data_IF_358555157173
#
_entry.id   IF_358555157173
#
_cell.length_a   1.000
_cell.length_b   1.000
_cell.length_c   1.000
_cell.angle_alpha   90.00
_cell.angle_beta   90.00
_cell.angle_gamma   90.00
#
_symmetry.space_group_name_H-M   'P 1'
#
loop_
_entity.id
_entity.type
_entity.pdbx_description
1 polymer ?
#
# COMPACT_ATOMS: atom_id res chain seq x y z
N UNK A 1 4.60 -10.64 16.92
CA UNK A 1 3.65 -10.02 16.07
C UNK A 1 3.91 -10.66 14.62
N UNK A 2 3.36 -10.83 14.23
CA UNK A 2 3.41 -11.53 12.70
C UNK A 2 4.49 -10.87 11.90
N UNK A 3 4.59 -10.18 12.36
CA UNK A 3 6.34 -9.17 12.06
C UNK A 3 7.37 -9.70 12.27
N UNK A 4 7.26 -9.65 14.08
CA UNK A 4 8.68 -10.32 14.29
C UNK A 4 8.61 -12.10 14.14
N UNK A 5 7.50 -12.71 13.37
CA UNK A 5 7.81 -14.08 12.90
C UNK A 5 8.33 -14.20 11.62
N UNK A 6 8.20 -12.93 10.63
CA UNK A 6 8.83 -12.70 9.50
C UNK A 6 10.18 -12.79 9.38
N UNK A 7 10.69 -11.88 10.51
CA UNK A 7 12.53 -11.32 10.78
C UNK A 7 12.67 -10.52 9.60
N UNK A 8 13.82 -11.19 8.90
CA UNK A 8 14.19 -10.10 7.82
C UNK A 8 13.13 -10.31 6.20
N UNK A 9 12.66 -11.60 6.18
CA UNK A 9 12.03 -11.54 4.97
C UNK A 9 10.48 -10.70 4.90
N UNK A 10 10.70 -10.19 3.80
CA UNK A 10 9.63 -9.43 3.21
C UNK A 10 8.38 -9.93 3.55
N UNK A 11 6.82 -9.01 4.06
CA UNK A 11 5.40 -9.86 3.83
C UNK A 11 4.49 -8.60 3.33
N UNK A 12 3.35 -8.95 3.46
CA UNK A 12 2.66 -8.49 2.54
C UNK A 12 1.49 -8.32 3.60
N UNK A 13 0.80 -6.81 3.48
CA UNK A 13 -0.43 -6.91 4.66
C UNK A 13 -2.14 -6.47 4.34
N UNK A 14 -2.53 -7.56 3.80
CA UNK A 14 -4.11 -6.78 3.05
C UNK A 14 -4.56 -5.83 4.45
N UNK A 15 -4.85 -4.71 4.05
CA UNK A 15 -5.35 -3.07 4.74
C UNK A 15 -3.67 -2.64 5.77
N UNK A 16 -3.94 -1.39 6.20
CA UNK A 16 -2.94 -0.93 6.77
C UNK A 16 -3.91 0.14 7.81
N UNK A 17 -3.29 0.96 9.08
CA UNK A 17 -3.40 1.23 9.95
C UNK A 17 -4.44 3.00 9.59
N UNK A 18 -4.31 3.05 8.62
CA UNK A 18 -4.58 4.53 7.96
C UNK A 18 -6.13 4.63 7.72
N UNK A 19 -6.57 2.89 7.13
CA UNK A 19 -7.97 2.64 6.46
C UNK A 19 -9.07 3.15 7.79
N UNK A 20 -8.40 2.82 8.93
CA UNK A 20 -9.47 2.96 9.49
C UNK A 20 -9.71 4.90 10.01
N UNK A 21 -8.76 5.46 10.18
CA UNK A 21 -8.21 6.67 10.17
C UNK A 21 -9.28 7.39 8.81
N UNK A 22 -8.93 6.84 7.96
CA UNK A 22 -10.09 7.91 6.28
C UNK A 22 -11.60 7.91 6.68
N UNK A 23 -12.25 7.33 7.68
CA UNK A 23 -13.54 7.58 8.15
C UNK A 23 -13.29 7.89 9.18
N UNK A 24 -12.63 7.68 10.34
CA UNK A 24 -12.58 8.50 11.56
C UNK A 24 -11.28 9.10 11.98
N UNK A 25 -11.31 10.36 11.55
CA UNK A 25 -10.18 11.07 11.85
C UNK A 25 -9.51 11.52 13.33
N UNK A 26 -10.60 11.15 14.30
CA UNK A 26 -10.74 11.43 15.92
C UNK A 26 -10.03 10.24 16.03
N UNK A 27 -9.69 9.42 15.21
CA UNK A 27 -9.38 7.84 16.06
C UNK A 27 -7.74 7.78 16.06
N UNK A 28 -6.84 8.61 15.31
CA UNK A 28 -5.73 9.26 15.42
C UNK A 28 -5.37 9.43 16.84
N UNK A 29 -6.03 10.70 17.13
CA UNK A 29 -5.97 11.11 18.16
C UNK A 29 -5.64 10.31 19.80
N UNK A 30 -6.78 9.67 19.61
CA UNK A 30 -7.71 8.63 20.62
C UNK A 30 -5.98 7.65 20.26
N UNK A 31 -5.80 7.45 19.83
CA UNK A 31 -4.58 6.81 19.87
C UNK A 31 -3.15 7.11 19.95
N UNK A 32 -3.08 8.06 19.97
CA UNK A 32 -1.69 9.06 19.69
C UNK A 32 -0.83 8.76 18.99
N UNK A 33 -1.31 8.38 17.52
CA UNK A 33 -0.59 8.58 16.68
C UNK A 33 -0.71 9.80 15.82
N UNK A 34 0.16 9.20 14.45
CA UNK A 34 0.16 10.32 13.31
C UNK A 34 0.52 10.01 12.02
N UNK A 35 -0.40 10.41 10.80
CA UNK A 35 0.31 10.37 9.52
C UNK A 35 1.48 9.65 9.58
N UNK A 36 2.34 10.69 10.04
CA UNK A 36 3.88 10.29 9.69
C UNK A 36 4.45 8.83 10.48
N UNK A 37 4.20 8.55 11.92
CA UNK A 37 4.16 7.81 12.45
C UNK A 37 3.59 6.58 11.80
N UNK A 38 2.59 6.25 10.81
CA UNK A 38 1.77 5.35 10.58
C UNK A 38 2.51 4.76 9.07
N UNK A 39 2.80 6.10 8.50
CA UNK A 39 3.76 5.99 7.20
C UNK A 39 5.04 5.05 7.62
N UNK A 40 5.72 5.45 8.61
CA UNK A 40 6.91 4.80 8.81
C UNK A 40 6.99 3.33 9.27
N UNK A 41 5.65 2.34 9.23
CA UNK A 41 5.17 1.11 9.88
C UNK A 41 5.37 0.70 8.68
N UNK A 42 5.44 0.78 7.10
CA UNK A 42 4.96 0.02 5.24
C UNK A 42 6.16 0.90 5.02
N UNK A 43 7.21 -0.34 3.90
CA UNK A 43 7.79 -0.14 3.28
C UNK A 43 7.16 1.06 1.65
N UNK A 44 6.09 0.06 1.23
CA UNK A 44 5.31 0.71 0.68
C UNK A 44 4.20 0.63 0.83
N UNK A 45 3.02 0.80 0.40
CA UNK A 45 1.60 1.24 0.42
C UNK A 45 1.32 1.08 -1.10
N UNK A 46 0.39 -0.13 -1.41
CA UNK A 46 -0.09 -0.26 -2.65
C UNK A 46 -1.45 -0.80 -2.98
N UNK A 47 -2.34 0.89 -3.51
CA UNK A 47 -3.90 0.65 -2.86
C UNK A 47 -4.61 -0.28 -4.97
N UNK A 48 -5.38 -0.79 -4.28
CA UNK A 48 -5.77 -1.39 -5.42
C UNK A 48 -7.25 -1.03 -5.58
N UNK A 49 -7.97 -0.31 -7.31
CA UNK A 49 -9.06 0.41 -7.69
C UNK A 49 -9.98 -0.14 -7.60
N UNK A 50 -11.13 0.11 -7.46
CA UNK A 50 -12.42 -0.57 -6.91
C UNK A 50 -12.89 -0.76 -8.57
N UNK A 51 -13.84 -1.67 -8.90
CA UNK A 51 -14.07 -2.24 -10.18
C UNK A 51 -15.28 -1.32 -10.61
N UNK A 52 -16.26 -0.61 -9.33
CA UNK A 52 -17.01 0.59 -9.48
C UNK A 52 -16.73 1.67 -10.25
N UNK A 53 -15.22 2.07 -10.73
CA UNK A 53 -14.56 2.76 -11.31
C UNK A 53 -14.78 2.57 -12.95
N UNK A 54 -15.18 1.31 -13.28
CA UNK A 54 -15.24 0.74 -14.78
C UNK A 54 -17.16 1.12 -14.70
N UNK A 55 -18.14 1.18 -13.59
CA UNK A 55 -19.65 1.36 -13.93
C UNK A 55 -19.96 0.34 -13.59
N UNK A 56 -21.66 -0.10 -13.79
CA UNK A 56 -22.54 -1.21 -13.21
C UNK A 56 -21.81 -2.54 -13.56
N UNK A 57 -21.91 -2.88 -14.64
CA UNK A 57 -21.38 -4.16 -15.24
C UNK A 57 -20.45 -4.71 -14.99
N UNK A 58 -19.37 -4.14 -13.86
CA UNK A 58 -18.35 -4.86 -13.45
C UNK A 58 -18.37 -4.21 -11.52
N UNK A 59 -19.17 -4.16 -11.01
CA UNK A 59 -19.29 -3.72 -9.79
C UNK A 59 -20.14 -4.43 -9.66
N UNK A 60 -20.52 -5.85 -8.41
CA UNK A 60 -21.21 -6.02 -8.13
C UNK A 60 -21.30 -6.16 -6.30
N UNK A 61 -22.49 -6.20 -5.84
CA UNK A 61 -22.39 -6.43 -4.35
C UNK A 61 -22.88 -7.59 -3.72
N UNK A 62 -22.63 -8.22 -2.78
CA UNK A 62 -23.18 -9.86 -2.18
C UNK A 62 -23.04 -9.53 -0.62
N UNK A 63 -22.89 -10.18 -0.09
CA UNK A 63 -23.22 -10.54 1.67
C UNK A 63 -21.77 -9.96 2.27
N UNK A 64 -21.06 -9.88 1.77
CA UNK A 64 -19.36 -8.96 2.36
C UNK A 64 -19.35 -7.44 1.45
N UNK A 65 -19.63 -7.14 0.51
CA UNK A 65 -19.69 -5.87 -0.45
C UNK A 65 -21.23 -5.49 -0.74
N UNK A 66 -21.72 -4.31 0.45
CA UNK A 66 -23.14 -3.68 0.31
C UNK A 66 -23.23 -2.92 0.22
N UNK A 67 -22.00 -1.80 -0.28
CA UNK A 67 -22.44 -0.45 -0.42
C UNK A 67 -22.37 -0.24 -2.07
N UNK A 68 -23.62 0.62 -2.51
CA UNK A 68 -23.42 1.34 -3.79
C UNK A 68 -21.87 1.96 -4.16
N UNK A 69 -21.74 1.99 -5.51
CA UNK A 69 -21.02 2.00 -6.17
C UNK A 69 -20.54 3.70 -6.37
N UNK A 70 -21.47 4.94 -5.45
CA UNK A 70 -21.42 5.87 -5.50
C UNK A 70 -20.27 5.69 -3.86
N UNK A 71 -20.61 5.21 -3.09
CA UNK A 71 -19.72 5.02 -1.70
C UNK A 71 -18.48 4.18 -1.81
N UNK A 72 -18.55 2.87 -2.54
CA UNK A 72 -17.56 2.31 -3.13
C UNK A 72 -16.45 3.44 -3.59
N UNK A 73 -16.66 4.34 -4.54
CA UNK A 73 -15.62 5.55 -4.83
C UNK A 73 -15.46 6.04 -4.22
N UNK A 74 -16.01 6.71 -3.05
CA UNK A 74 -16.45 7.40 -2.25
C UNK A 74 -14.92 7.20 -0.98
N UNK A 75 -15.26 5.58 -0.45
CA UNK A 75 -14.30 4.77 -0.06
C UNK A 75 -13.24 4.67 -0.61
N UNK A 76 -13.32 4.89 -1.89
CA UNK A 76 -11.82 4.42 -2.72
C UNK A 76 -10.81 5.62 -2.67
N UNK A 77 -11.43 6.96 -2.46
CA UNK A 77 -11.14 8.24 -2.98
C UNK A 77 -10.72 8.93 -1.06
N UNK A 78 -11.35 8.14 -0.34
CA UNK A 78 -11.07 8.51 1.04
C UNK A 78 -9.62 7.72 1.69
N UNK A 79 -9.32 6.59 1.03
CA UNK A 79 -8.61 5.80 1.32
C UNK A 79 -7.35 6.70 0.84
N UNK A 80 -7.65 6.92 -0.74
CA UNK A 80 -6.17 7.92 -1.13
C UNK A 80 -5.83 8.78 -1.22
N UNK A 81 -7.14 9.69 -0.43
CA UNK A 81 -6.64 10.78 0.33
C UNK A 81 -5.82 10.26 1.93
N UNK A 82 -5.73 9.36 2.23
CA UNK A 82 -4.95 9.40 3.48
C UNK A 82 -3.36 8.35 2.91
N UNK A 83 -3.61 7.97 2.37
CA UNK A 83 -2.02 7.14 1.94
C UNK A 83 -1.39 7.94 0.61
N UNK A 84 -1.69 8.37 0.31
CA UNK A 84 -1.14 9.20 -0.64
C UNK A 84 0.46 9.73 -0.48
N UNK A 85 -0.09 10.67 0.58
CA UNK A 85 1.37 11.44 1.53
C UNK A 85 2.31 10.41 1.51
N UNK A 86 2.31 8.56 1.51
CA UNK A 86 2.97 8.12 1.64
C UNK A 86 4.33 8.35 0.70
N UNK A 87 5.75 8.11 1.12
CA UNK A 87 6.48 8.23 -0.11
C UNK A 87 6.91 7.27 -1.06
N UNK A 88 5.87 5.94 -0.66
CA UNK A 88 6.35 4.73 -1.71
C UNK A 88 4.86 4.61 -1.51
N UNK A 89 4.27 5.85 -2.55
CA UNK A 89 2.52 5.11 -2.31
C UNK A 89 2.45 4.94 -4.08
N UNK A 90 1.56 3.66 -4.24
CA UNK A 90 1.70 3.39 -5.96
C UNK A 90 -0.40 3.57 -5.51
N UNK A 91 -0.59 3.43 -6.92
CA UNK A 91 -2.20 3.15 -7.06
C UNK A 91 -2.56 2.27 -8.53
N UNK A 92 -2.96 0.85 -8.42
CA UNK A 92 -3.35 0.56 -9.46
C UNK A 92 -4.66 1.05 -9.60
N UNK A 93 -5.13 1.05 -10.77
CA UNK A 93 -6.61 1.66 -11.24
C UNK A 93 -6.95 0.03 -11.50
N UNK A 94 -8.67 0.44 -11.15
CA UNK A 94 -9.35 -0.81 -11.72
C UNK A 94 -9.21 -0.70 -13.13
N UNK A 95 -8.87 -2.62 -13.96
CA UNK A 95 -9.33 -3.21 -15.03
C UNK A 95 -10.03 -4.07 -15.49
N UNK A 96 -10.58 -3.99 -17.00
CA UNK A 96 -12.02 -5.09 -17.39
C UNK A 96 -11.09 -6.66 -16.99
N UNK A 97 -9.93 -6.84 -17.17
CA UNK A 97 -9.58 -7.70 -16.81
C UNK A 97 -8.42 -8.27 -15.83
N UNK A 98 -8.65 -9.07 -15.37
CA UNK A 98 -8.40 -9.26 -13.78
C UNK A 98 -6.64 -9.31 -14.06
N UNK A 99 -5.95 -9.83 -14.82
CA UNK A 99 -4.93 -9.91 -15.79
C UNK A 99 -4.03 -8.47 -15.75
N UNK A 100 -4.84 -7.48 -16.28
CA UNK A 100 -3.92 -6.52 -16.49
C UNK A 100 -3.79 -5.71 -14.94
N UNK A 101 -4.43 -5.99 -14.01
CA UNK A 101 -4.58 -5.81 -12.64
C UNK A 101 -3.56 -6.03 -11.97
N UNK A 102 -3.53 -7.62 -11.94
CA UNK A 102 -2.53 -8.67 -11.58
C UNK A 102 -1.13 -7.90 -11.92
N UNK A 103 -1.04 -8.28 -13.12
CA UNK A 103 0.41 -7.71 -13.79
C UNK A 103 1.11 -6.65 -13.12
N UNK A 104 0.45 -5.16 -13.14
CA UNK A 104 0.80 -4.30 -12.82
C UNK A 104 1.04 -4.20 -11.43
N UNK A 105 0.17 -4.87 -10.67
CA UNK A 105 0.67 -5.27 -9.15
C UNK A 105 1.92 -5.89 -8.59
N UNK A 106 1.74 -7.11 -10.12
CA UNK A 106 3.08 -7.85 -9.80
C UNK A 106 4.35 -7.10 -9.91
N UNK A 107 4.08 -6.14 -10.78
CA UNK A 107 5.40 -5.01 -11.43
C UNK A 107 6.33 -4.51 -10.29
N UNK A 108 4.76 -3.64 -9.71
CA UNK A 108 5.18 -2.70 -8.69
C UNK A 108 5.80 -3.33 -7.30
N UNK A 109 5.38 -4.85 -6.98
CA UNK A 109 6.09 -5.49 -6.16
C UNK A 109 7.46 -5.86 -6.38
N UNK A 110 7.90 -6.27 -7.32
CA UNK A 110 8.93 -6.96 -8.24
C UNK A 110 9.94 -5.74 -7.83
N UNK A 111 9.27 -4.34 -8.59
CA UNK A 111 9.99 -3.36 -8.45
C UNK A 111 11.04 -2.77 -7.25
N UNK A 112 9.62 -2.99 -6.01
CA UNK A 112 9.78 -2.41 -4.62
C UNK A 112 10.80 -4.08 -4.08
N UNK A 113 10.97 -4.98 -4.44
CA UNK A 113 12.25 -5.81 -3.88
C UNK A 113 13.69 -5.58 -4.65
N UNK A 114 13.86 -5.18 -5.86
CA UNK A 114 14.96 -4.77 -6.42
C UNK A 114 15.33 -3.47 -6.06
N UNK A 115 14.80 -2.52 -5.77
CA UNK A 115 14.97 -1.18 -5.31
C UNK A 115 15.47 -1.21 -3.88
N UNK A 116 15.24 -2.48 -2.75
CA UNK A 116 15.48 -2.58 -1.77
C UNK A 116 16.67 -3.57 -1.70
N UNK A 117 16.91 -3.94 -2.30
CA UNK A 117 18.21 -4.26 -2.44
C UNK A 117 19.83 -3.44 -2.82
N UNK A 118 19.42 -2.45 -3.95
CA UNK A 118 20.20 -1.81 -4.20
C UNK A 118 20.62 -0.39 -3.02
N UNK A 119 19.54 -0.36 -1.82
CA UNK A 119 19.87 0.20 -0.39
C UNK A 119 20.97 -0.33 -0.18
N UNK A 120 20.86 -1.61 0.64
CA UNK A 120 21.86 -2.37 1.34
C UNK A 120 23.31 -2.91 0.50
N UNK A 121 23.38 -2.15 -0.89
CA UNK A 121 24.44 -2.56 -1.39
C UNK A 121 24.96 -0.94 -1.19
N UNK A 122 25.53 -0.17 -0.61
CA UNK A 122 26.20 0.94 -0.72
C UNK A 122 27.64 0.36 -0.59
N UNK A 123 28.61 0.89 -1.72
CA UNK A 123 29.75 0.52 -1.66
C UNK A 123 30.53 1.06 -0.79
N UNK A 124 31.19 -0.12 0.23
CA UNK A 124 32.41 0.49 1.46
C UNK A 124 33.38 1.75 0.89
N UNK A 125 33.05 2.71 2.20
CA UNK A 125 34.21 4.06 1.11
C UNK A 125 35.65 3.10 1.10
N UNK A 126 36.04 3.97 0.51
CA UNK A 126 37.12 4.03 -0.39
C UNK A 126 38.66 4.12 0.16
N UNK A 127 38.23 4.45 1.47
CA UNK A 127 39.64 4.61 2.36
C UNK A 127 39.91 3.20 3.01
N UNK A 128 39.59 1.92 2.96
CA UNK A 128 39.72 0.74 3.33
C UNK A 128 40.75 -0.50 1.95
N UNK A 129 41.23 0.49 0.99
CA UNK A 129 41.61 0.10 0.25
C UNK A 129 43.33 0.27 0.04
N UNK A 130 44.02 0.10 1.43
CA UNK A 130 45.24 0.20 1.63
C UNK A 130 45.52 -0.88 2.60
N UNK A 131 45.74 -2.03 2.48
CA UNK A 131 46.34 -2.71 3.27
C UNK A 131 46.40 -4.23 2.58
N UNK A 132 46.59 -4.59 1.61
CA UNK A 132 46.78 -5.72 1.04
C UNK A 132 48.04 -6.14 0.43
#
# INVERSE_FOLDING_TARGET
SRERAAGERSFITDRGTLDAMAFHHQTMHAVGTSEEKEYRRYSAVIQLGTTAALGPMYYRTDAVRTEPIEEALQIEAALRRVWSGHPRYHFVPAAEEIEQKFTRFVTIVNDLMHNHIAVNVSPMPSSLRKDL
#
